data_IF_979470254425
#
_entry.id   IF_979470254425
#
_cell.length_a   1.000
_cell.length_b   1.000
_cell.length_c   1.000
_cell.angle_alpha   90.00
_cell.angle_beta   90.00
_cell.angle_gamma   90.00
#
_symmetry.space_group_name_H-M   'P 1'
#
loop_
_entity.id
_entity.type
_entity.pdbx_description
1 polymer ?
#
# COMPACT_ATOMS: atom_id res chain seq x y z
N UNK A 1 16.76 -2.24 -17.02
CA UNK A 1 16.28 -2.24 -16.00
C UNK A 1 14.99 -2.82 -16.30
N UNK A 2 14.12 -2.80 -14.42
CA UNK A 2 13.32 -3.99 -14.65
C UNK A 2 12.03 -2.63 -13.96
N UNK A 3 11.02 -3.21 -14.68
CA UNK A 3 10.10 -2.40 -13.99
C UNK A 3 9.11 -3.15 -13.04
N UNK A 4 8.84 -2.60 -12.21
CA UNK A 4 7.54 -3.24 -10.84
C UNK A 4 6.67 -2.54 -10.80
N UNK A 5 5.23 -3.58 -10.70
CA UNK A 5 3.80 -3.00 -10.55
C UNK A 5 3.76 -3.64 -9.15
N UNK A 6 2.78 -2.34 -8.68
CA UNK A 6 2.78 -2.78 -7.14
C UNK A 6 1.47 -1.93 -6.92
N UNK A 7 0.59 -3.08 -6.34
CA UNK A 7 -0.72 -2.51 -5.67
C UNK A 7 -0.78 -1.98 -4.19
N UNK A 8 -1.39 -0.97 -3.85
CA UNK A 8 -1.31 -0.59 -2.47
C UNK A 8 -3.10 -0.17 -2.53
N UNK A 9 -3.35 -0.62 -0.93
CA UNK A 9 -4.85 -0.01 -0.32
C UNK A 9 -4.63 1.20 0.53
N UNK A 10 -5.25 2.32 0.46
CA UNK A 10 -5.57 3.25 1.36
C UNK A 10 -6.75 3.32 2.37
N UNK A 11 -6.46 2.99 3.01
CA UNK A 11 -7.30 2.98 4.40
C UNK A 11 -7.71 3.99 5.43
N UNK A 12 -8.55 4.62 5.25
CA UNK A 12 -8.61 5.87 6.16
C UNK A 12 -9.55 6.11 6.37
N UNK A 13 -9.47 6.49 8.18
CA UNK A 13 -10.64 6.59 9.69
C UNK A 13 -11.45 7.60 9.71
N UNK A 14 -12.27 7.30 10.45
CA UNK A 14 -13.06 9.09 10.61
C UNK A 14 -12.53 10.07 11.51
N UNK A 15 -11.27 9.94 11.49
CA UNK A 15 -10.31 10.88 11.94
C UNK A 15 -9.66 11.61 11.28
N UNK A 16 -9.39 11.02 10.13
CA UNK A 16 -8.38 11.25 8.86
C UNK A 16 -7.06 10.43 9.47
N UNK A 17 -6.76 9.61 10.11
CA UNK A 17 -5.46 8.47 10.00
C UNK A 17 -5.64 7.84 9.04
N UNK A 18 -4.78 7.41 8.40
CA UNK A 18 -4.36 6.30 7.52
C UNK A 18 -3.95 5.12 7.57
N UNK A 19 -4.18 3.57 8.00
CA UNK A 19 -3.69 2.64 8.16
C UNK A 19 -2.47 2.51 7.57
N UNK A 20 -1.66 2.36 8.02
CA UNK A 20 0.17 2.22 7.58
C UNK A 20 0.70 0.99 8.09
N UNK A 21 1.75 0.77 7.77
CA UNK A 21 2.89 -0.16 8.41
C UNK A 21 4.04 0.16 8.41
N UNK A 22 4.85 -0.47 9.30
CA UNK A 22 6.54 -0.25 9.11
C UNK A 22 7.42 -1.25 8.75
N UNK A 23 8.02 -1.71 7.80
CA UNK A 23 8.28 -2.52 7.64
C UNK A 23 9.58 -3.44 8.50
N UNK A 24 10.09 -4.59 8.73
CA UNK A 24 11.33 -4.89 9.54
C UNK A 24 12.69 -4.52 8.85
N UNK A 25 13.49 -4.14 9.51
CA UNK A 25 14.70 -4.16 8.93
C UNK A 25 15.27 -4.34 7.68
N UNK A 26 15.27 -5.79 7.39
CA UNK A 26 15.23 -6.03 6.42
C UNK A 26 14.30 -6.13 5.18
N UNK A 27 13.48 -6.27 5.18
CA UNK A 27 12.97 -5.59 4.20
C UNK A 27 12.56 -3.77 3.98
N UNK A 28 13.06 -3.52 4.54
CA UNK A 28 13.26 -1.88 4.78
C UNK A 28 14.19 -1.08 4.05
N UNK A 29 15.63 -1.89 4.13
CA UNK A 29 17.38 -1.83 4.18
C UNK A 29 16.99 -0.91 4.84
N UNK A 30 16.94 -1.05 6.15
CA UNK A 30 17.07 -0.49 7.77
C UNK A 30 16.41 0.56 7.77
N UNK A 31 15.68 1.71 6.24
CA UNK A 31 15.31 2.68 6.40
C UNK A 31 14.27 2.21 7.17
N UNK A 32 13.89 4.16 8.05
CA UNK A 32 12.46 4.25 9.19
C UNK A 32 11.20 4.77 8.25
N UNK A 33 10.67 4.32 7.68
CA UNK A 33 9.59 5.19 7.22
C UNK A 33 8.09 4.12 7.42
N UNK A 34 6.91 4.60 7.01
CA UNK A 34 6.16 3.98 7.10
C UNK A 34 5.42 4.26 5.53
N UNK A 35 4.59 3.03 5.37
CA UNK A 35 3.89 2.90 3.73
C UNK A 35 2.71 2.28 4.22
N UNK A 36 1.78 2.22 3.08
CA UNK A 36 0.36 1.93 3.03
C UNK A 36 0.57 0.32 2.72
N UNK A 37 -0.23 -0.70 3.07
CA UNK A 37 -0.69 -2.10 2.69
C UNK A 37 -0.19 -2.38 1.32
N UNK A 38 0.03 -3.47 1.18
CA UNK A 38 0.15 -3.79 -0.22
C UNK A 38 1.45 -4.14 -0.70
N UNK A 39 1.41 -4.87 -1.96
CA UNK A 39 2.39 -5.31 -2.76
C UNK A 39 2.89 -5.27 -3.99
N UNK A 40 3.71 -6.17 -4.58
CA UNK A 40 3.72 -6.21 -5.84
C UNK A 40 3.21 -7.40 -6.63
N UNK A 41 2.59 -6.98 -7.70
CA UNK A 41 1.84 -8.16 -8.31
C UNK A 41 2.46 -9.36 -8.83
N UNK A 42 2.32 -10.30 -9.02
CA UNK A 42 2.68 -11.61 -9.71
C UNK A 42 2.19 -11.62 -11.31
N UNK A 43 2.99 -11.95 -12.19
CA UNK A 43 3.15 -12.62 -13.38
C UNK A 43 1.31 -13.13 -13.89
N UNK A 44 1.05 -12.25 -14.83
CA UNK A 44 -0.78 -12.39 -15.07
C UNK A 44 -1.91 -11.96 -14.11
N UNK A 45 -1.22 -11.32 -12.81
CA UNK A 45 -2.39 -11.52 -11.87
C UNK A 45 -2.95 -10.11 -12.24
N UNK A 46 -4.22 -9.93 -11.69
CA UNK A 46 -5.40 -8.77 -11.80
C UNK A 46 -4.84 -7.71 -11.07
N UNK A 47 -4.70 -6.70 -11.00
CA UNK A 47 -4.41 -5.55 -9.59
C UNK A 47 -5.52 -5.80 -8.85
N UNK A 48 -7.04 -6.22 -8.48
CA UNK A 48 -7.52 -6.12 -7.67
C UNK A 48 -7.22 -7.66 -6.84
N UNK A 49 -6.85 -8.84 -7.44
CA UNK A 49 -6.58 -10.03 -7.38
C UNK A 49 -5.07 -10.18 -6.17
N UNK A 50 -4.56 -9.40 -6.46
CA UNK A 50 -2.82 -8.99 -6.31
C UNK A 50 -3.09 -8.42 -5.16
N UNK A 51 -3.93 -7.00 -4.99
CA UNK A 51 -4.11 -6.48 -4.03
C UNK A 51 -5.14 -7.16 -2.81
N UNK A 52 -5.74 -7.79 -2.56
CA UNK A 52 -6.21 -8.46 -2.14
C UNK A 52 -5.45 -9.59 -1.25
N UNK A 53 -4.52 -10.54 -2.48
CA UNK A 53 -3.73 -10.92 -1.67
C UNK A 53 -2.77 -10.57 -0.70
N UNK A 54 -2.22 -9.82 -1.38
CA UNK A 54 -1.42 -8.67 -0.62
C UNK A 54 -1.81 -8.29 0.84
N UNK A 55 -3.35 -7.80 0.54
CA UNK A 55 -3.34 -7.18 2.36
C UNK A 55 -3.95 -8.33 2.82
N UNK A 56 -4.09 -9.67 2.36
CA UNK A 56 -4.85 -10.71 3.67
C UNK A 56 -2.76 -11.39 3.88
N UNK A 57 -1.93 -11.39 3.40
CA UNK A 57 -1.23 -12.12 3.48
C UNK A 57 -0.26 -11.63 4.86
N UNK A 58 -0.49 -9.81 4.46
CA UNK A 58 0.09 -8.95 5.69
C UNK A 58 -0.94 -8.54 6.72
N UNK A 59 -2.14 -8.57 6.87
CA UNK A 59 -3.41 -8.45 7.86
C UNK A 59 -3.92 -9.04 8.37
N UNK A 60 -4.12 -10.10 7.24
CA UNK A 60 -4.94 -11.44 7.53
C UNK A 60 -6.80 -10.69 7.54
N UNK A 61 -6.89 -9.93 7.18
CA UNK A 61 -8.03 -9.15 6.45
C UNK A 61 -8.49 -8.94 5.12
N UNK A 62 -9.34 -9.33 5.02
CA UNK A 62 -10.29 -9.35 3.62
C UNK A 62 -10.61 -7.85 3.18
N UNK A 63 -9.54 -7.43 1.99
CA UNK A 63 -10.31 -5.72 1.64
C UNK A 63 -11.48 -5.81 1.03
N UNK A 64 -12.34 -4.63 1.77
CA UNK A 64 -13.32 -4.36 0.32
C UNK A 64 -12.89 -3.27 -0.41
N UNK A 65 -12.44 -3.65 -1.64
CA UNK A 65 -11.44 -2.66 -2.84
C UNK A 65 -12.75 -1.84 -3.35
N UNK A 66 -12.73 -0.23 -2.41
CA UNK A 66 -13.25 0.50 -3.84
C UNK A 66 -12.59 1.36 -5.39
N UNK A 67 -12.54 2.46 -4.71
CA UNK A 67 -11.87 3.24 -6.87
C UNK A 67 -10.48 2.96 -6.54
N UNK A 68 -10.24 3.04 -7.35
CA UNK A 68 -8.82 3.68 -7.91
C UNK A 68 -8.85 5.19 -7.65
N UNK A 69 -7.68 5.82 -6.71
CA UNK A 69 -7.37 6.74 -5.95
C UNK A 69 -6.74 7.79 -7.24
N UNK A 70 -5.21 7.39 -7.02
CA UNK A 70 -4.22 8.01 -8.01
C UNK A 70 -3.50 6.59 -8.27
N UNK A 71 -2.35 6.64 -9.15
CA UNK A 71 -1.23 6.08 -9.98
C UNK A 71 0.04 6.97 -9.61
N UNK A 72 1.37 6.15 -9.03
CA UNK A 72 2.41 6.62 -8.85
C UNK A 72 3.39 6.07 -9.79
N UNK A 73 4.14 7.04 -10.35
CA UNK A 73 5.24 6.55 -11.29
C UNK A 73 6.86 6.85 -10.85
N UNK A 74 7.49 6.11 -10.02
CA UNK A 74 9.13 6.41 -9.78
C UNK A 74 10.03 5.95 -10.04
N UNK A 75 11.68 6.29 -10.04
CA UNK A 75 12.60 5.63 -10.21
C UNK A 75 13.18 5.08 -8.78
N UNK A 76 13.47 4.23 -8.67
CA UNK A 76 13.85 4.08 -7.02
C UNK A 76 15.58 3.85 -7.33
N UNK A 77 15.77 5.10 -6.59
CA UNK A 77 17.58 5.06 -6.54
C UNK A 77 18.07 4.22 -5.43
N UNK A 78 18.50 3.24 -5.97
CA UNK A 78 19.71 2.58 -5.23
C UNK A 78 20.94 2.71 -5.26
N UNK A 79 22.08 3.23 -4.75
CA UNK A 79 23.55 3.27 -5.02
C UNK A 79 24.07 1.39 -4.93
N UNK A 80 23.11 0.66 -4.80
CA UNK A 80 24.09 -0.61 -5.04
C UNK A 80 23.19 -1.65 -5.41
N UNK A 81 22.20 -1.22 -6.79
CA UNK A 81 21.41 -1.78 -7.86
C UNK A 81 22.58 -2.14 -8.62
N UNK A 82 23.42 -3.55 -8.54
CA UNK A 82 24.31 -4.15 -9.95
C UNK A 82 23.22 -4.18 -11.60
N UNK A 83 22.22 -3.69 -11.30
CA UNK A 83 21.33 -3.54 -12.25
C UNK A 83 20.69 -2.72 -12.79
N UNK A 84 21.13 -1.13 -12.45
CA UNK A 84 20.30 -0.08 -12.87
C UNK A 84 19.38 0.54 -12.38
N UNK A 85 18.63 1.42 -12.44
CA UNK A 85 17.40 2.00 -11.99
C UNK A 85 16.40 1.00 -12.38
N UNK A 86 15.63 0.46 -11.06
CA UNK A 86 14.59 0.34 -11.31
C UNK A 86 12.83 1.04 -10.83
N UNK A 87 12.12 0.87 -11.89
CA UNK A 87 10.77 1.46 -12.10
C UNK A 87 10.10 1.44 -10.95
N UNK A 88 9.29 1.80 -10.45
CA UNK A 88 8.25 1.74 -9.84
C UNK A 88 7.01 2.22 -10.44
N UNK A 89 5.80 1.31 -10.42
CA UNK A 89 4.65 2.02 -10.98
C UNK A 89 3.38 1.30 -9.91
N UNK A 90 2.80 2.02 -8.94
CA UNK A 90 2.06 1.72 -7.87
C UNK A 90 0.97 2.58 -8.03
N UNK A 91 -0.52 1.55 -7.55
CA UNK A 91 -1.64 1.43 -8.05
C UNK A 91 -2.43 1.60 -6.87
N UNK A 92 -2.45 2.84 -6.33
CA UNK A 92 -3.65 3.18 -5.03
C UNK A 92 -5.12 2.91 -4.74
N UNK A 93 -5.68 1.89 -4.58
CA UNK A 93 -7.52 1.88 -4.25
C UNK A 93 -7.71 2.17 -2.84
N UNK A 94 -9.16 3.07 -2.52
CA UNK A 94 -9.68 2.84 -1.57
C UNK A 94 -10.30 1.50 -0.82
N UNK A 95 -9.82 1.71 0.16
CA UNK A 95 -10.17 0.28 1.33
C UNK A 95 -11.29 0.80 2.03
N UNK A 96 -12.78 -0.08 1.41
CA UNK A 96 -14.02 0.80 2.55
C UNK A 96 -14.10 0.20 3.96
N UNK A 97 -13.65 -0.87 4.03
CA UNK A 97 -14.10 -1.48 5.31
C UNK A 97 -13.13 -1.04 7.05
N UNK A 98 -12.64 0.07 6.79
CA UNK A 98 -11.36 0.24 7.24
C UNK A 98 -11.71 0.04 8.95
N UNK A 99 -12.70 -0.24 9.44
CA UNK A 99 -12.71 -0.71 10.47
C UNK A 99 -12.64 -2.09 11.41
N UNK A 100 -11.79 -2.70 10.12
CA UNK A 100 -11.78 -4.27 10.69
C UNK A 100 -10.52 -4.28 10.58
N UNK A 101 -9.42 -2.85 10.44
CA UNK A 101 -7.88 -2.78 10.60
C UNK A 101 -7.53 -1.96 11.83
N UNK A 102 -8.68 -2.23 12.90
CA UNK A 102 -8.56 -1.57 13.90
C UNK A 102 -7.30 -2.36 15.07
N UNK A 103 -7.45 -3.46 14.82
CA UNK A 103 -6.88 -4.43 15.97
C UNK A 103 -6.44 -5.47 14.82
N UNK A 104 -5.22 -5.10 14.33
CA UNK A 104 -4.22 -6.13 13.75
C UNK A 104 -3.63 -6.97 14.56
N UNK A 105 -3.91 -8.38 14.44
CA UNK A 105 -3.13 -9.39 14.85
C UNK A 105 -2.16 -10.21 13.89
N UNK A 106 -0.92 -9.57 14.08
CA UNK A 106 0.21 -9.93 12.73
C UNK A 106 0.75 -11.55 13.16
N UNK A 107 0.46 -11.88 14.03
CA UNK A 107 1.12 -13.21 14.35
C UNK A 107 -0.19 -14.16 14.02
N UNK A 108 -1.47 -14.07 13.66
CA UNK A 108 -2.19 -14.94 12.82
C UNK A 108 -2.04 -14.68 11.27
N UNK A 109 -1.01 -13.85 10.90
CA UNK A 109 -1.16 -13.28 9.38
C UNK A 109 0.07 -14.58 8.53
N UNK A 110 -0.16 -14.88 7.52
CA UNK A 110 1.26 -15.32 6.57
C UNK A 110 2.61 -15.00 6.66
N UNK A 111 2.42 -13.68 6.12
CA UNK A 111 3.70 -12.90 6.37
C UNK A 111 4.00 -11.62 7.31
N UNK A 112 3.14 -11.96 8.31
CA UNK A 112 3.45 -10.25 8.70
C UNK A 112 3.96 -10.13 9.42
N UNK A 113 3.99 -11.02 10.58
CA UNK A 113 5.43 -11.26 11.65
C UNK A 113 6.80 -11.25 10.77
N UNK A 114 7.23 -11.43 10.04
CA UNK A 114 8.45 -11.71 8.41
C UNK A 114 8.30 -10.52 8.07
N UNK A 115 7.76 -9.78 7.95
CA UNK A 115 7.60 -8.36 6.85
C UNK A 115 7.41 -6.89 7.29
N UNK A 116 6.59 -7.47 8.64
CA UNK A 116 5.69 -6.14 9.17
C UNK A 116 6.96 -5.88 10.89
N UNK A 117 6.87 -4.67 10.68
CA UNK A 117 7.26 -4.57 12.48
C UNK A 117 6.28 -4.22 12.91
N UNK A 118 5.61 -3.50 12.39
CA UNK A 118 4.48 -2.44 13.41
C UNK A 118 3.37 -2.22 12.27
N UNK A 119 2.34 -1.71 12.71
CA UNK A 119 0.72 -1.77 11.98
C UNK A 119 0.19 -0.64 12.46
N UNK A 120 -0.48 0.45 12.13
CA UNK A 120 -2.06 0.83 12.70
C UNK A 120 -2.22 2.27 11.99
N UNK A 121 -3.22 2.66 12.85
CA UNK A 121 -3.68 4.26 11.99
C UNK A 121 -2.97 5.33 12.61
N UNK A 122 -2.11 6.09 11.32
CA UNK A 122 -1.16 6.78 11.75
C UNK A 122 -1.48 8.20 11.11
N UNK A 123 -1.30 9.77 11.98
CA UNK A 123 -1.35 11.22 11.70
C UNK A 123 -0.58 11.08 9.96
N UNK A 124 -0.89 11.50 9.09
CA UNK A 124 -0.15 11.81 7.95
C UNK A 124 0.79 12.56 7.67
N UNK A 125 0.06 13.70 8.55
CA UNK A 125 0.58 15.36 8.98
C UNK A 125 2.05 15.26 9.56
N UNK A 126 1.91 14.00 10.59
CA UNK A 126 2.87 14.18 11.43
C UNK A 126 3.74 12.89 11.49
N UNK A 127 3.35 12.10 10.15
CA UNK A 127 4.26 10.88 10.51
C UNK A 127 4.37 10.67 9.58
N UNK A 128 6.14 10.04 8.95
CA UNK A 128 6.51 10.28 7.83
C UNK A 128 6.40 8.87 7.13
N UNK A 129 5.51 9.00 5.97
CA UNK A 129 5.11 8.13 5.11
C UNK A 129 5.13 8.24 3.58
N UNK A 130 5.63 7.17 3.25
CA UNK A 130 5.69 6.96 1.89
C UNK A 130 4.78 6.46 0.75
N UNK A 131 4.07 6.88 -0.36
CA UNK A 131 4.90 8.73 -0.71
C UNK A 131 4.20 9.59 0.12
N UNK A 132 5.93 10.49 0.10
CA UNK A 132 5.53 11.85 0.77
C UNK A 132 4.35 12.47 0.30
N UNK A 133 4.12 12.14 -1.07
CA UNK A 133 2.71 13.10 -1.47
C UNK A 133 1.46 12.67 -0.67
N UNK A 134 1.50 11.48 0.05
CA UNK A 134 0.10 11.16 1.08
C UNK A 134 -0.06 12.48 1.95
N UNK A 135 1.08 12.71 2.60
CA UNK A 135 0.57 14.03 3.89
C UNK A 135 0.61 15.08 2.94
N UNK A 136 0.46 15.59 2.15
CA UNK A 136 -0.01 17.00 1.14
C UNK A 136 -1.26 16.25 0.83
N UNK A 137 -1.71 15.43 0.19
CA UNK A 137 -3.34 15.15 -0.29
C UNK A 137 -4.22 15.33 0.66
N UNK A 138 -5.65 15.49 0.09
CA UNK A 138 -6.88 15.34 0.94
C UNK A 138 -7.34 14.27 -0.08
N UNK A 139 -6.68 13.04 1.34
CA UNK A 139 -7.40 11.66 0.55
C UNK A 139 -9.14 11.08 0.84
N UNK A 140 -10.19 12.12 1.56
CA UNK A 140 -11.04 12.16 1.69
C UNK A 140 -12.07 13.08 0.29
N UNK A 141 -11.52 14.45 0.13
CA UNK A 141 -11.65 14.87 -1.12
C UNK A 141 -11.42 13.88 -2.45
N UNK A 142 -10.39 13.09 -2.53
CA UNK A 142 -10.06 12.30 -3.71
C UNK A 142 -11.18 10.64 -3.69
N UNK A 143 -11.40 10.35 -2.69
CA UNK A 143 -12.45 9.65 -2.20
C UNK A 143 -13.73 9.95 -3.09
N UNK A 144 -14.03 11.22 -2.32
CA UNK A 144 -15.89 11.70 -2.81
C UNK A 144 -15.44 12.03 -4.23
N UNK A 145 -14.18 12.31 -4.77
CA UNK A 145 -14.40 12.87 -6.16
C UNK A 145 -13.89 11.72 -7.35
N UNK A 146 -13.70 10.68 -6.72
CA UNK A 146 -13.13 9.29 -7.32
C UNK A 146 -14.76 8.83 -7.86
N UNK A 147 -14.91 8.61 -9.34
CA UNK A 147 -15.80 7.87 -10.20
C UNK A 147 -15.09 6.72 -10.07
N UNK A 148 -15.73 5.50 -9.78
CA UNK A 148 -15.30 3.74 -10.09
C UNK A 148 -15.11 3.88 -11.88
N UNK A 149 -13.47 4.36 -11.80
CA UNK A 149 -13.08 3.97 -13.11
C UNK A 149 -13.25 2.27 -13.43
N UNK A 150 -13.57 2.19 -14.54
CA UNK A 150 -13.57 0.37 -15.03
C UNK A 150 -11.84 -0.01 -14.98
N UNK A 151 -11.79 -0.83 -14.46
CA UNK A 151 -10.58 -1.58 -14.79
C UNK A 151 -10.79 -2.64 -15.84
N UNK A 152 -10.52 -2.95 -16.73
CA UNK A 152 -10.32 -3.95 -17.65
C UNK A 152 -9.62 -4.42 -17.44
N UNK A 153 -9.31 -5.56 -17.84
CA UNK A 153 -8.21 -7.08 -18.03
C UNK A 153 -9.29 -8.54 -18.38
N UNK A 154 -8.24 -8.84 -19.50
CA UNK A 154 -8.67 -9.46 -20.27
C UNK A 154 -7.12 -10.65 -19.66
N UNK A 155 -6.67 -11.08 -18.01
CA UNK A 155 -6.20 -12.10 -18.01
C UNK A 155 -6.80 -13.22 -17.05
#
# INVERSE_FOLDING_TARGET
MKRRVNVRGIIINDKGELFCQRLTAHNSDGRNFWCTPGGGLDSMEKLTDGLRREMIEETGIEPQIGSLLFIQQFAESGENSNHGPNEQLEFFFHITNWQNYENIDLTSTSHGIEEIAECGFVDPKITYILPVELSKMDINKLIENSSALPILSEL
#
